data_IF_879337710699
#
_entry.id   IF_879337710699
#
_cell.length_a   1.000
_cell.length_b   1.000
_cell.length_c   1.000
_cell.angle_alpha   90.00
_cell.angle_beta   90.00
_cell.angle_gamma   90.00
#
_symmetry.space_group_name_H-M   'P 1'
#
loop_
_entity.id
_entity.type
_entity.pdbx_description
1 polymer ?
#
# COMPACT_ATOMS: atom_id res chain seq x y z
N UNK A 1 17.06 31.65 23.99
CA UNK A 1 15.71 31.52 24.81
C UNK A 1 15.02 30.23 24.12
N UNK A 2 14.37 30.70 22.97
CA UNK A 2 13.40 30.12 22.39
C UNK A 2 13.18 29.68 21.51
N UNK A 3 14.62 29.08 21.02
CA UNK A 3 15.00 27.74 20.21
C UNK A 3 14.74 26.59 21.22
N UNK A 4 14.88 26.94 22.75
CA UNK A 4 14.60 25.55 23.26
C UNK A 4 12.83 25.19 23.80
N UNK A 5 12.69 26.47 24.02
CA UNK A 5 11.24 26.40 23.85
C UNK A 5 10.11 25.63 22.67
N UNK A 6 10.76 26.38 21.92
CA UNK A 6 9.92 25.86 20.26
C UNK A 6 10.56 23.94 20.42
N UNK A 7 11.66 23.24 20.75
CA UNK A 7 11.93 22.28 20.85
C UNK A 7 10.99 21.89 21.75
N UNK A 8 10.82 21.93 23.04
CA UNK A 8 9.94 21.44 23.49
C UNK A 8 8.51 21.23 23.14
N UNK A 9 8.11 22.10 22.49
CA UNK A 9 6.52 22.24 22.17
C UNK A 9 6.48 21.16 21.04
N UNK A 10 7.65 21.26 19.86
CA UNK A 10 7.48 20.66 18.58
C UNK A 10 8.15 18.70 19.83
N UNK A 11 8.43 18.77 20.95
CA UNK A 11 8.47 17.08 21.43
C UNK A 11 7.61 16.36 22.43
N UNK A 12 6.88 17.46 22.60
CA UNK A 12 5.00 17.04 23.55
C UNK A 12 4.30 16.98 22.37
N UNK A 13 4.57 17.70 21.12
CA UNK A 13 3.07 17.44 20.08
C UNK A 13 3.66 16.43 19.21
N UNK A 14 4.61 15.93 19.02
CA UNK A 14 5.11 14.21 18.46
C UNK A 14 4.93 13.14 19.46
N UNK A 15 5.38 13.32 20.38
CA UNK A 15 5.13 12.22 21.64
C UNK A 15 3.37 12.18 21.99
N UNK A 16 2.84 13.19 22.18
CA UNK A 16 1.45 13.17 22.12
C UNK A 16 0.60 12.45 20.47
N UNK A 17 1.32 12.65 19.72
CA UNK A 17 0.15 11.95 18.10
C UNK A 17 -0.22 10.90 18.74
N UNK A 18 0.25 9.78 19.48
CA UNK A 18 -0.15 8.11 19.53
C UNK A 18 -1.48 8.51 19.78
N UNK A 19 -1.28 9.43 21.25
CA UNK A 19 -2.55 9.41 22.10
C UNK A 19 -3.97 9.92 21.58
N UNK A 20 -3.67 11.33 20.86
CA UNK A 20 -4.88 11.87 20.08
C UNK A 20 -5.15 11.85 19.12
N UNK A 21 -4.63 10.92 18.54
CA UNK A 21 -4.96 10.42 16.98
C UNK A 21 -6.22 9.73 16.40
N UNK A 22 -6.69 9.19 17.23
CA UNK A 22 -8.27 9.11 17.61
C UNK A 22 -9.07 10.16 17.60
N UNK A 23 -9.05 11.28 18.24
CA UNK A 23 -9.40 12.56 18.18
C UNK A 23 -9.99 13.48 17.06
N UNK A 24 -8.38 13.20 16.27
CA UNK A 24 -8.25 14.40 15.15
C UNK A 24 -9.30 13.92 13.67
N UNK A 25 -9.94 14.72 13.09
CA UNK A 25 -10.32 14.65 12.06
C UNK A 25 -9.87 14.77 11.09
N UNK A 26 -10.16 13.63 9.81
CA UNK A 26 -9.41 13.27 8.96
C UNK A 26 -9.05 14.34 7.66
N UNK A 27 -9.86 15.45 7.67
CA UNK A 27 -9.35 17.14 7.21
C UNK A 27 -8.16 17.83 7.68
N UNK A 28 -8.26 17.28 8.59
CA UNK A 28 -7.53 18.35 9.83
C UNK A 28 -5.97 17.57 9.45
N UNK A 29 -6.13 15.72 9.34
CA UNK A 29 -4.38 15.01 9.34
C UNK A 29 -4.25 15.62 8.31
N UNK A 30 -4.61 15.63 6.97
CA UNK A 30 -4.30 15.47 5.14
C UNK A 30 -3.84 17.20 5.39
N UNK A 31 -4.47 17.84 5.87
CA UNK A 31 -4.45 19.36 5.39
C UNK A 31 -3.52 20.04 5.71
N UNK A 32 -3.15 20.08 7.47
CA UNK A 32 -2.91 20.81 8.57
C UNK A 32 -1.63 19.64 9.39
N UNK A 33 -1.64 18.53 9.68
CA UNK A 33 -0.70 17.97 10.32
C UNK A 33 0.38 17.45 9.32
N UNK A 34 -0.09 16.57 8.67
CA UNK A 34 1.00 15.84 7.40
C UNK A 34 1.71 16.76 7.24
N UNK A 35 1.15 17.95 6.31
CA UNK A 35 2.26 19.47 6.12
C UNK A 35 3.71 19.55 7.36
N UNK A 36 2.88 19.81 8.03
CA UNK A 36 3.24 20.14 9.55
C UNK A 36 4.42 19.06 9.86
N UNK A 37 4.46 18.00 9.54
CA UNK A 37 5.42 16.55 9.79
C UNK A 37 6.37 17.20 9.40
N UNK A 38 6.17 16.99 7.93
CA UNK A 38 6.62 17.62 6.41
C UNK A 38 8.33 19.00 6.93
N UNK A 39 7.97 19.60 8.03
CA UNK A 39 8.61 20.29 8.16
C UNK A 39 9.71 20.47 9.45
N UNK A 40 9.14 19.21 9.73
CA UNK A 40 10.38 18.29 10.97
C UNK A 40 11.85 18.06 10.71
N UNK A 41 12.15 18.27 9.54
CA UNK A 41 13.78 17.43 9.53
C UNK A 41 14.64 17.78 10.53
N UNK A 42 14.92 19.65 10.70
CA UNK A 42 15.88 20.15 11.44
C UNK A 42 15.73 19.43 13.34
N UNK A 43 14.48 18.90 13.21
CA UNK A 43 13.99 18.30 14.92
C UNK A 43 14.43 17.01 14.91
N UNK A 44 14.09 16.55 13.82
CA UNK A 44 14.31 14.70 13.84
C UNK A 44 16.17 14.86 13.42
N UNK A 45 16.74 15.46 12.90
CA UNK A 45 18.20 15.57 12.38
C UNK A 45 19.08 14.75 14.01
N UNK A 46 19.69 13.24 13.49
CA UNK A 46 20.29 12.48 14.35
C UNK A 46 20.13 12.58 16.08
N UNK A 47 18.97 12.37 15.92
CA UNK A 47 18.49 12.22 17.25
C UNK A 47 17.04 11.04 16.89
N UNK A 48 18.09 9.76 17.62
CA UNK A 48 16.57 8.42 16.96
C UNK A 48 15.48 8.32 17.92
N UNK A 49 15.53 8.87 19.26
CA UNK A 49 14.57 9.22 20.10
C UNK A 49 13.26 9.42 19.62
N UNK A 50 13.46 10.62 19.15
CA UNK A 50 12.26 12.06 18.00
C UNK A 50 12.07 11.37 17.16
N UNK A 51 12.39 10.35 16.07
CA UNK A 51 12.50 9.66 15.28
C UNK A 51 11.71 8.63 15.44
N UNK A 52 11.77 7.44 16.74
CA UNK A 52 10.86 6.82 16.87
C UNK A 52 9.49 7.37 17.64
N UNK A 53 9.68 8.92 18.26
CA UNK A 53 8.21 9.10 18.65
C UNK A 53 7.41 9.99 17.38
N UNK A 54 7.95 9.89 16.22
CA UNK A 54 7.36 10.33 14.97
C UNK A 54 6.61 8.81 14.53
N UNK A 55 7.43 8.08 14.08
CA UNK A 55 7.10 6.66 13.80
C UNK A 55 6.06 5.77 14.74
N UNK A 56 5.93 6.19 15.84
CA UNK A 56 4.77 5.97 16.58
C UNK A 56 3.78 6.73 16.09
N UNK A 57 3.75 8.11 16.32
CA UNK A 57 2.53 9.02 15.86
C UNK A 57 2.51 8.43 14.24
N UNK A 58 3.11 8.20 13.79
CA UNK A 58 2.59 7.73 11.86
C UNK A 58 1.72 6.47 11.81
N UNK A 59 2.36 5.36 13.04
CA UNK A 59 1.67 4.44 12.87
C UNK A 59 0.32 4.81 13.47
N UNK A 60 -0.13 5.58 14.69
CA UNK A 60 -1.52 5.84 14.63
C UNK A 60 -1.83 6.26 13.88
N UNK A 61 -1.73 7.33 13.17
CA UNK A 61 -2.17 8.01 12.17
C UNK A 61 -2.60 7.09 11.23
N UNK A 62 -1.62 6.46 10.84
CA UNK A 62 -1.61 5.07 9.13
C UNK A 62 -3.03 4.82 9.34
N UNK A 63 -3.99 4.71 10.65
CA UNK A 63 -5.07 4.13 11.36
C UNK A 63 -5.99 4.94 10.25
N UNK A 64 -6.05 6.05 10.69
CA UNK A 64 -7.47 7.07 10.28
C UNK A 64 -7.10 7.56 8.96
N UNK A 65 -5.77 7.17 8.45
CA UNK A 65 -6.01 7.55 6.79
C UNK A 65 -6.50 7.22 6.03
N UNK A 66 -7.68 8.14 4.85
CA UNK A 66 -8.01 7.46 3.73
C UNK A 66 -6.67 7.25 2.88
N UNK A 67 -6.97 6.36 1.48
CA UNK A 67 -6.46 6.18 0.63
C UNK A 67 -5.11 7.66 0.34
N UNK A 68 -5.94 8.32 0.11
CA UNK A 68 -4.82 9.52 0.22
C UNK A 68 -4.09 10.19 1.02
N UNK A 69 -4.68 10.39 2.58
CA UNK A 69 -3.56 10.67 2.94
C UNK A 69 -2.47 10.02 3.91
N UNK A 70 -3.11 8.89 2.93
CA UNK A 70 -2.00 7.27 3.34
C UNK A 70 -1.11 7.67 2.49
N UNK A 71 -0.95 7.92 1.41
CA UNK A 71 0.26 8.22 0.60
C UNK A 71 1.21 9.37 0.90
N UNK A 72 0.25 10.36 1.66
CA UNK A 72 1.19 11.56 2.08
C UNK A 72 1.85 11.54 3.15
N UNK A 73 1.18 10.40 4.54
CA UNK A 73 1.70 9.80 5.40
C UNK A 73 2.92 8.70 5.03
N UNK A 74 2.91 8.11 4.05
CA UNK A 74 4.67 7.78 3.13
C UNK A 74 5.56 8.49 3.18
N UNK A 75 5.31 9.70 2.79
CA UNK A 75 6.27 10.55 2.63
C UNK A 75 6.93 11.18 3.83
N UNK A 76 6.22 11.16 4.92
CA UNK A 76 6.94 11.42 6.19
C UNK A 76 7.53 10.36 6.83
N UNK A 77 7.43 9.25 6.58
CA UNK A 77 8.51 7.69 7.07
C UNK A 77 9.98 8.24 6.50
N UNK A 78 9.74 8.75 5.68
CA UNK A 78 11.66 9.36 4.92
C UNK A 78 11.97 10.02 5.62
N UNK A 79 11.39 11.16 6.57
CA UNK A 79 11.84 11.73 7.42
C UNK A 79 12.99 11.37 8.29
N UNK A 80 12.67 9.70 8.87
CA UNK A 80 13.42 8.78 9.36
C UNK A 80 14.65 8.20 8.69
N UNK A 81 15.78 8.13 9.69
CA UNK A 81 16.78 7.21 8.85
C UNK A 81 16.75 6.10 8.41
N UNK A 82 17.29 5.22 7.57
CA UNK A 82 17.22 3.77 6.65
C UNK A 82 18.37 3.20 7.12
N UNK A 83 19.24 3.88 8.15
CA UNK A 83 20.66 2.93 8.69
C UNK A 83 20.65 2.75 10.03
N UNK A 84 19.85 3.45 10.55
CA UNK A 84 19.78 3.23 12.52
C UNK A 84 18.48 2.13 12.59
N UNK A 85 19.62 0.97 13.08
CA UNK A 85 18.91 -0.47 13.52
C UNK A 85 17.12 -0.86 14.03
N UNK A 86 17.04 -0.23 15.09
CA UNK A 86 15.88 0.36 15.65
C UNK A 86 15.19 1.08 15.24
N UNK A 87 15.14 2.51 14.17
CA UNK A 87 14.44 3.31 12.99
C UNK A 87 14.01 2.04 11.38
N UNK A 88 14.85 1.27 11.81
CA UNK A 88 14.78 0.51 10.34
C UNK A 88 13.63 -0.67 10.70
N UNK A 89 13.77 -1.13 12.17
CA UNK A 89 12.57 -2.32 12.94
C UNK A 89 11.33 -1.64 13.26
N UNK A 90 11.10 -0.04 13.63
CA UNK A 90 10.02 0.71 13.74
C UNK A 90 9.05 0.97 12.05
N UNK A 91 10.16 0.99 11.02
CA UNK A 91 10.06 1.43 9.79
C UNK A 91 8.64 0.08 9.51
N UNK A 92 9.68 -1.53 10.20
CA UNK A 92 8.98 -2.64 9.44
C UNK A 92 7.88 -2.76 10.25
N UNK A 93 7.75 -2.23 11.38
CA UNK A 93 6.51 -2.51 12.00
C UNK A 93 5.21 -1.49 11.88
N UNK A 94 5.74 -0.40 11.24
CA UNK A 94 4.52 0.78 10.48
C UNK A 94 4.48 -0.22 8.92
N UNK A 95 4.63 -0.99 8.80
CA UNK A 95 4.75 -1.50 7.18
C UNK A 95 3.82 -2.28 7.84
N UNK A 96 3.91 -3.75 9.03
CA UNK A 96 2.81 -4.39 9.44
C UNK A 96 1.68 -4.51 10.00
N UNK A 97 1.22 -3.24 10.20
CA UNK A 97 0.65 -2.34 10.88
C UNK A 97 -0.70 -1.81 9.58
N UNK A 98 0.06 -1.25 8.72
CA UNK A 98 -0.72 -0.60 7.87
C UNK A 98 -1.71 -1.71 7.03
N UNK A 99 -0.25 -2.89 6.73
CA UNK A 99 -0.62 -4.34 6.11
C UNK A 99 -1.96 -5.17 6.68
N UNK A 100 -2.04 -5.56 7.91
CA UNK A 100 -2.61 -6.01 8.97
C UNK A 100 -4.18 -4.73 8.85
N UNK A 101 -3.96 -3.83 8.85
CA UNK A 101 -4.99 -3.39 9.01
C UNK A 101 -6.10 -3.12 7.93
N UNK A 102 -5.56 -2.40 6.41
CA UNK A 102 -6.03 -3.08 5.36
C UNK A 102 -5.10 -2.22 4.62
N UNK A 103 -4.45 -3.49 3.24
CA UNK A 103 -3.59 -3.37 2.58
C UNK A 103 -4.27 -2.42 1.07
N UNK A 104 -5.07 -2.44 1.10
CA UNK A 104 -5.99 -1.96 -0.31
C UNK A 104 -6.26 -0.72 -0.48
N UNK A 105 -5.34 -0.07 0.39
CA UNK A 105 -5.40 1.55 0.63
C UNK A 105 -4.08 1.76 0.27
N UNK A 106 -2.77 0.87 -0.13
CA UNK A 106 -1.59 1.28 -0.45
C UNK A 106 -2.16 0.92 -1.97
N UNK A 107 -2.10 2.25 -2.23
CA UNK A 107 -2.37 2.02 -4.85
C UNK A 107 -1.51 2.46 -5.41
N UNK A 108 -0.68 3.04 -5.22
CA UNK A 108 0.82 3.79 -5.46
C UNK A 108 1.73 2.99 -5.45
N UNK A 109 1.99 1.71 -6.52
CA UNK A 109 3.42 1.12 -6.22
C UNK A 109 4.84 1.99 -6.15
N UNK A 110 4.75 3.07 -6.45
CA UNK A 110 5.95 3.97 -6.70
C UNK A 110 6.15 4.36 -5.24
N UNK A 111 5.38 4.90 -4.87
CA UNK A 111 5.11 5.96 -3.37
C UNK A 111 5.57 4.27 -2.34
N UNK A 112 4.79 3.60 -2.51
CA UNK A 112 5.74 1.84 -1.72
C UNK A 112 6.92 1.71 -1.71
N UNK A 113 7.48 1.62 -3.33
CA UNK A 113 8.39 1.52 -3.49
C UNK A 113 9.55 2.48 -3.08
N UNK A 114 9.44 3.76 -2.76
CA UNK A 114 10.14 4.83 -2.83
C UNK A 114 9.76 5.03 -1.09
N UNK A 115 8.96 5.09 -0.20
CA UNK A 115 9.08 5.59 1.35
C UNK A 115 9.34 4.13 1.80
N UNK A 116 8.91 3.17 1.57
CA UNK A 116 8.62 1.80 2.44
C UNK A 116 9.84 0.82 2.28
N UNK A 117 9.62 0.23 0.81
CA UNK A 117 10.31 -0.67 0.42
C UNK A 117 11.98 -0.88 0.21
N UNK A 118 12.44 0.48 -0.27
CA UNK A 118 13.45 0.87 -0.21
C UNK A 118 14.49 1.28 0.96
N UNK A 119 14.09 1.89 1.72
CA UNK A 119 14.64 2.22 2.99
C UNK A 119 14.80 0.56 3.82
N UNK A 120 13.80 -0.33 3.85
CA UNK A 120 13.87 -1.51 4.37
C UNK A 120 14.78 -2.79 3.59
N UNK A 121 14.96 -2.51 2.33
CA UNK A 121 15.80 -3.07 1.38
C UNK A 121 17.09 -2.51 2.00
N UNK A 122 17.67 -1.63 2.02
CA UNK A 122 18.71 -0.64 2.36
C UNK A 122 19.11 -1.06 4.03
N UNK A 123 18.37 -0.94 5.05
CA UNK A 123 17.89 -1.43 6.34
C UNK A 123 18.07 -3.43 6.29
N UNK A 124 18.47 -3.83 5.48
CA UNK A 124 19.28 -4.82 5.80
C UNK A 124 20.37 -5.49 5.38
N UNK A 125 20.87 -4.60 4.94
CA UNK A 125 22.34 -4.24 5.27
C UNK A 125 23.04 -4.17 6.79
N UNK A 126 22.34 -3.46 7.56
CA UNK A 126 22.70 -3.27 8.39
C UNK A 126 22.96 -4.51 9.69
N UNK A 127 24.40 -4.32 9.87
CA UNK A 127 24.72 -5.12 10.61
C UNK A 127 24.83 -5.26 11.94
N UNK A 128 23.82 -4.72 12.38
CA UNK A 128 23.94 -3.70 14.18
C UNK A 128 22.06 -4.41 14.12
N UNK A 129 21.32 -5.04 13.50
CA UNK A 129 19.95 -5.55 13.27
C UNK A 129 20.20 -6.87 13.79
N UNK A 130 19.09 -6.64 15.51
CA UNK A 130 19.30 -8.39 15.73
C UNK A 130 18.50 -9.38 14.91
N UNK A 131 18.68 -10.63 15.47
CA UNK A 131 18.02 -11.85 14.69
C UNK A 131 16.08 -11.59 14.26
N UNK A 132 15.76 -11.52 15.35
CA UNK A 132 14.73 -11.07 15.75
C UNK A 132 14.51 -9.79 14.74
N UNK A 133 14.85 -8.60 14.84
CA UNK A 133 14.59 -7.34 13.77
C UNK A 133 14.97 -7.47 12.51
N UNK A 134 15.87 -8.68 12.38
CA UNK A 134 16.29 -8.66 10.91
C UNK A 134 15.03 -9.66 10.27
N UNK A 135 14.23 -10.57 11.16
CA UNK A 135 13.62 -11.63 10.35
C UNK A 135 11.78 -10.87 10.55
N UNK A 136 12.05 -9.46 10.83
CA UNK A 136 10.74 -8.59 10.90
C UNK A 136 10.50 -7.70 9.97
N UNK A 137 12.15 -7.47 9.92
CA UNK A 137 12.40 -6.12 8.11
C UNK A 137 12.08 -7.44 7.06
N UNK A 138 12.27 -8.35 7.03
CA UNK A 138 13.19 -9.61 5.58
C UNK A 138 11.57 -9.77 5.73
N UNK A 139 10.43 -10.31 6.84
CA UNK A 139 9.19 -10.16 6.28
C UNK A 139 8.53 -9.38 5.76
N UNK A 140 8.47 -8.21 5.91
CA UNK A 140 7.86 -6.55 5.63
C UNK A 140 8.43 -6.34 4.16
N UNK A 141 9.41 -6.77 4.34
CA UNK A 141 10.24 -6.15 2.78
C UNK A 141 9.44 -7.75 1.75
N UNK A 142 8.86 -8.99 2.19
CA UNK A 142 8.49 -9.93 1.06
C UNK A 142 7.09 -9.39 0.85
N UNK A 143 6.62 -9.15 2.06
CA UNK A 143 5.42 -8.22 2.28
C UNK A 143 4.73 -7.18 1.14
N UNK A 144 5.95 -6.03 0.88
CA UNK A 144 6.06 -5.36 0.02
C UNK A 144 6.52 -5.65 -1.25
N UNK A 145 6.81 -6.40 -1.56
CA UNK A 145 6.99 -7.26 -2.89
C UNK A 145 6.04 -8.01 -3.78
N UNK A 146 5.49 -8.46 -2.56
CA UNK A 146 4.04 -9.41 -2.79
C UNK A 146 2.70 -8.08 -3.55
N UNK A 147 2.71 -6.67 -2.37
CA UNK A 147 1.66 -5.88 -2.88
C UNK A 147 2.66 -5.36 -3.97
N UNK A 148 3.68 -5.01 -4.32
CA UNK A 148 3.99 -4.39 -5.59
C UNK A 148 3.78 -5.04 -6.79
N UNK A 149 3.96 -6.49 -6.52
CA UNK A 149 3.46 -7.34 -7.70
C UNK A 149 1.99 -7.59 -8.19
N UNK A 150 1.46 -7.25 -7.19
CA UNK A 150 -0.32 -7.21 -6.88
C UNK A 150 -0.92 -6.38 -7.78
N UNK A 151 -0.20 -4.75 -7.56
CA UNK A 151 -0.55 -3.70 -7.83
C UNK A 151 0.03 -3.69 -9.28
N UNK A 152 1.18 -3.94 -9.65
CA UNK A 152 1.48 -4.61 -11.18
C UNK A 152 0.38 -5.45 -12.13
N UNK A 153 0.01 -6.19 -11.52
CA UNK A 153 -1.25 -7.07 -12.70
C UNK A 153 -2.34 -6.18 -12.58
N UNK A 154 -3.00 -6.01 -11.04
CA UNK A 154 -4.23 -4.66 -11.52
C UNK A 154 -4.12 -3.71 -12.03
N UNK A 155 -2.63 -3.02 -12.57
CA UNK A 155 -2.46 -2.02 -13.53
C UNK A 155 -2.75 -2.39 -14.55
N UNK A 156 -1.67 -3.49 -15.16
CA UNK A 156 -1.77 -3.95 -16.58
C UNK A 156 -3.31 -5.12 -17.13
N UNK A 157 -4.05 -5.06 -16.15
CA UNK A 157 -5.25 -5.42 -16.05
C UNK A 157 -6.56 -4.61 -16.89
N UNK A 158 -5.88 -3.33 -16.11
CA UNK A 158 -6.95 -2.55 -16.40
C UNK A 158 -6.04 -1.58 -17.77
N UNK A 159 -5.06 -1.48 -18.45
CA UNK A 159 -4.49 -1.37 -19.35
C UNK A 159 -4.98 -2.16 -20.64
N UNK A 160 -5.19 -3.33 -20.40
CA UNK A 160 -5.81 -4.41 -20.99
C UNK A 160 -7.39 -4.30 -21.60
N UNK A 161 -7.93 -4.14 -20.55
CA UNK A 161 -9.30 -3.69 -20.54
C UNK A 161 -9.42 -2.43 -21.55
N UNK A 162 -8.93 -1.28 -20.95
CA UNK A 162 -8.99 -0.34 -22.21
C UNK A 162 -8.26 -0.72 -23.13
N UNK A 163 -7.43 -0.74 -23.72
CA UNK A 163 -7.48 -1.59 -24.85
C UNK A 163 -8.21 -2.27 -25.88
N UNK A 164 -8.90 -3.26 -25.38
CA UNK A 164 -9.65 -3.87 -25.49
C UNK A 164 -10.94 -3.88 -26.03
N UNK A 165 -11.27 -1.72 -25.68
CA UNK A 165 -12.52 -1.51 -26.24
C UNK A 165 -13.70 -1.73 -24.70
N UNK A 166 -13.95 -2.53 -24.32
CA UNK A 166 -14.78 -2.99 -23.54
C UNK A 166 -15.44 -2.35 -22.42
N UNK A 167 -14.83 -1.11 -22.13
CA UNK A 167 -14.85 -0.37 -21.00
C UNK A 167 -16.53 0.93 -21.64
N UNK A 168 -16.96 0.20 -22.10
CA UNK A 168 -18.19 1.02 -22.20
C UNK A 168 -19.72 0.54 -23.12
N UNK A 169 -19.66 -1.32 -23.09
CA UNK A 169 -21.03 -2.10 -22.99
C UNK A 169 -21.49 -2.00 -21.68
N UNK A 170 -22.74 -1.21 -21.59
CA UNK A 170 -23.27 -0.62 -19.69
C UNK A 170 -23.92 -1.88 -19.68
N UNK A 171 -24.01 -2.10 -18.59
CA UNK A 171 -24.84 -3.31 -17.64
C UNK A 171 -26.16 -2.78 -18.12
N UNK A 172 -26.78 -2.99 -19.24
CA UNK A 172 -28.33 -2.79 -19.44
C UNK A 172 -28.48 -4.83 -19.84
N UNK A 173 -29.31 -5.34 -18.73
CA UNK A 173 -29.72 -5.99 -19.10
C UNK A 173 -30.53 -6.41 -19.90
N UNK A 174 -30.75 -6.63 -20.90
CA UNK A 174 -31.58 -6.40 -21.94
C UNK A 174 -32.40 -7.76 -21.55
N UNK A 175 -33.34 -7.29 -21.29
CA UNK A 175 -34.75 -8.76 -21.01
C UNK A 175 -34.98 -8.93 -22.40
N UNK A 176 -35.07 -9.92 -23.60
CA UNK A 176 -35.47 -9.87 -24.43
C UNK A 176 -36.61 -10.71 -24.69
N UNK A 177 -37.82 -9.79 -24.38
CA UNK A 177 -39.12 -10.84 -24.25
C UNK A 177 -38.87 -11.75 -25.72
N UNK A 178 -39.27 -12.99 -25.96
CA UNK A 178 -38.96 -13.85 -27.20
C UNK A 178 -39.89 -13.93 -28.11
N UNK A 179 -40.60 -12.66 -28.44
CA UNK A 179 -41.74 -12.40 -29.23
C UNK A 179 -41.53 -12.33 -30.85
N UNK A 180 -40.76 -12.16 -31.35
CA UNK A 180 -40.37 -12.00 -32.41
C UNK A 180 -38.87 -12.30 -32.98
N UNK A 181 -38.21 -13.60 -32.68
CA UNK A 181 -36.67 -14.15 -33.03
C UNK A 181 -37.32 -14.17 -34.75
N UNK A 182 -36.70 -14.23 -35.80
CA UNK A 182 -36.71 -14.68 -36.82
C UNK A 182 -35.81 -16.15 -36.78
N UNK A 183 -37.01 -17.38 -37.54
CA UNK A 183 -36.79 -18.59 -37.37
C UNK A 183 -35.58 -19.22 -38.21
N UNK A 184 -34.16 -19.28 -37.68
CA UNK A 184 -32.84 -19.71 -37.89
C UNK A 184 -33.14 -20.96 -37.87
N UNK A 185 -33.74 -21.98 -39.43
CA UNK A 185 -33.64 -23.22 -39.91
C UNK A 185 -31.90 -23.71 -39.49
N UNK A 186 -31.56 -24.05 -38.09
CA UNK A 186 -30.41 -24.96 -38.27
C UNK A 186 -30.35 -26.51 -39.17
N UNK A 187 -30.34 -26.58 -40.08
CA UNK A 187 -30.26 -27.75 -40.93
C UNK A 187 -28.97 -28.35 -40.27
N UNK A 188 -28.82 -29.44 -39.32
CA UNK A 188 -28.44 -30.56 -38.95
C UNK A 188 -27.62 -31.38 -40.14
N UNK A 189 -26.27 -30.86 -40.66
CA UNK A 189 -25.86 -32.22 -41.43
C UNK A 189 -24.96 -33.14 -40.47
N UNK A 190 -25.82 -34.28 -40.96
CA UNK A 190 -25.62 -35.98 -40.60
C UNK A 190 -23.99 -35.84 -40.22
N UNK A 191 -23.33 -36.55 -39.44
CA UNK A 191 -22.52 -37.46 -39.26
C UNK A 191 -22.50 -38.35 -40.43
N UNK A 192 -21.89 -38.78 -41.23
CA UNK A 192 -21.57 -40.26 -41.99
C UNK A 192 -20.69 -41.22 -41.06
N UNK A 193 -21.91 -42.20 -40.70
CA UNK A 193 -21.01 -43.66 -40.12
C UNK A 193 -20.15 -43.94 -41.10
N UNK A 194 -18.55 -44.35 -41.11
CA UNK A 194 -18.19 -45.26 -41.96
C UNK A 194 -17.09 -46.02 -41.15
N UNK A 195 -17.02 -47.32 -40.81
CA UNK A 195 -16.42 -48.42 -39.89
C UNK A 195 -14.81 -48.34 -41.31
N UNK A 196 -13.82 -48.51 -40.85
CA UNK A 196 -13.93 -50.00 -40.03
C UNK A 196 -12.12 -50.11 -39.29
N UNK A 197 -12.24 -51.60 -38.83
CA UNK A 197 -11.04 -51.52 -38.17
C UNK A 197 -10.00 -51.48 -37.39
N UNK A 198 -9.90 -51.95 -35.85
CA UNK A 198 -8.44 -52.62 -35.54
C UNK A 198 -7.44 -52.00 -35.02
N UNK A 199 -6.84 -52.18 -34.02
CA UNK A 199 -6.86 -53.26 -32.90
C UNK A 199 -6.37 -53.13 -31.68
N UNK A 200 -6.93 -54.04 -30.42
CA UNK A 200 -6.52 -54.10 -29.04
C UNK A 200 -5.36 -54.64 -29.12
N UNK A 201 -4.46 -53.89 -28.14
CA UNK A 201 -3.30 -54.50 -27.05
C UNK A 201 -2.64 -53.19 -26.60
#
# INVERSE_FOLDING_TARGET
MEKWKCLRFQSSAVRGLPHVADFLPAAFISRKLLPAIMCLPPYLHDNVPRQLDLLAGLASLSDRCDTASLQQLLSCVSLCSAHHPVIIHAKSRLVQRIVTRDPIRMKDASQVCVHLLNPLVIGLSCKELSSAHFDDVMSSVRILLDLVEQLRYESDDRMQQQQLGLGRLGNRRVSMSSTNLPRVMISAARPSFSNDSRYVQ
#
